data_IF_155673511890
#
_entry.id   IF_155673511890
#
_cell.length_a   1.000
_cell.length_b   1.000
_cell.length_c   1.000
_cell.angle_alpha   90.00
_cell.angle_beta   90.00
_cell.angle_gamma   90.00
#
_symmetry.space_group_name_H-M   'P 1'
#
loop_
_entity.id
_entity.type
_entity.pdbx_description
1 polymer ?
#
# COMPACT_ATOMS: atom_id res chain seq x y z
N UNK A 1 -23.67 5.82 -5.58
CA UNK A 1 -22.20 5.69 -5.89
C UNK A 1 -21.35 5.66 -4.69
N UNK A 2 -20.64 4.66 -4.57
CA UNK A 2 -20.13 4.48 -3.20
C UNK A 2 -18.70 4.91 -3.13
N UNK A 3 -18.09 4.68 -4.62
CA UNK A 3 -16.83 5.26 -5.05
C UNK A 3 -16.64 5.47 -6.67
N UNK A 4 -15.54 6.53 -7.52
CA UNK A 4 -15.51 6.50 -8.70
C UNK A 4 -14.21 6.28 -8.81
N UNK A 5 -13.54 5.77 -9.68
CA UNK A 5 -11.87 5.36 -10.07
C UNK A 5 -12.17 6.03 -11.69
N UNK A 6 -11.33 6.47 -12.15
CA UNK A 6 -10.94 6.50 -13.92
C UNK A 6 -10.30 5.93 -14.11
N UNK A 7 -10.78 4.99 -14.70
CA UNK A 7 -10.14 4.24 -15.54
C UNK A 7 -8.40 4.81 -16.47
N UNK A 8 -7.24 4.38 -15.59
CA UNK A 8 -6.16 4.91 -16.22
C UNK A 8 -5.67 4.97 -17.98
N UNK A 9 -5.25 5.92 -18.19
CA UNK A 9 -5.26 6.11 -19.76
C UNK A 9 -3.76 5.73 -19.92
N UNK A 10 -3.36 5.22 -21.16
CA UNK A 10 -2.12 5.00 -21.73
C UNK A 10 -0.85 5.65 -20.84
N UNK A 11 -1.36 6.75 -21.43
CA UNK A 11 0.00 8.14 -20.61
C UNK A 11 0.08 7.77 -19.20
N UNK A 12 -1.13 7.76 -18.74
CA UNK A 12 -0.92 7.81 -17.24
C UNK A 12 0.02 6.68 -16.95
N UNK A 13 -0.67 5.54 -17.50
CA UNK A 13 0.44 4.35 -17.33
C UNK A 13 1.77 4.42 -17.74
N UNK A 14 2.00 4.60 -18.76
CA UNK A 14 3.60 5.02 -19.52
C UNK A 14 4.24 5.93 -18.73
N UNK A 15 3.61 6.78 -17.95
CA UNK A 15 3.87 8.32 -17.22
C UNK A 15 4.67 7.33 -15.65
N UNK A 16 3.72 6.65 -15.16
CA UNK A 16 3.97 5.58 -13.75
C UNK A 16 5.24 4.53 -14.13
N UNK A 17 5.07 4.33 -15.24
CA UNK A 17 6.24 3.58 -15.40
C UNK A 17 7.80 3.60 -15.46
N UNK A 18 7.55 5.22 -16.49
CA UNK A 18 8.44 5.69 -16.74
C UNK A 18 9.43 6.26 -15.13
N UNK A 19 8.50 7.01 -14.41
CA UNK A 19 8.76 7.71 -13.14
C UNK A 19 9.71 6.61 -12.24
N UNK A 20 8.66 5.20 -12.23
CA UNK A 20 9.17 3.67 -11.36
C UNK A 20 10.90 3.39 -12.00
N UNK A 21 10.96 3.61 -13.02
CA UNK A 21 12.11 2.95 -13.84
C UNK A 21 13.59 3.81 -13.77
N UNK A 22 13.25 5.21 -13.51
CA UNK A 22 13.81 6.54 -13.20
C UNK A 22 14.01 6.26 -11.64
N UNK A 23 13.16 5.98 -10.50
CA UNK A 23 13.71 5.69 -9.82
C UNK A 23 14.42 4.64 -8.96
N UNK A 24 13.95 3.58 -10.20
CA UNK A 24 15.04 2.20 -9.46
C UNK A 24 16.06 1.82 -9.54
N UNK A 25 17.29 2.67 -9.86
CA UNK A 25 18.51 2.64 -9.86
C UNK A 25 19.01 3.27 -8.58
N UNK A 26 18.74 3.96 -8.07
CA UNK A 26 18.47 4.72 -6.36
C UNK A 26 18.34 4.00 -5.56
N UNK A 27 16.69 3.53 -6.08
CA UNK A 27 16.62 2.39 -4.83
C UNK A 27 17.01 0.86 -4.66
N UNK A 28 17.58 0.17 -5.64
CA UNK A 28 18.45 -0.45 -5.28
C UNK A 28 19.81 -0.44 -4.87
N UNK A 29 20.14 0.97 -4.95
CA UNK A 29 21.24 1.79 -4.29
C UNK A 29 21.06 1.64 -2.26
N UNK A 30 19.51 1.88 -2.35
CA UNK A 30 19.20 2.11 -1.16
C UNK A 30 20.00 0.97 0.20
N UNK A 31 20.33 0.71 1.23
CA UNK A 31 20.43 -0.24 1.81
C UNK A 31 19.41 -0.71 2.40
N UNK A 32 19.44 -2.04 2.65
CA UNK A 32 18.09 -2.74 3.23
C UNK A 32 17.42 -2.25 4.47
N UNK A 33 18.61 -1.71 5.36
CA UNK A 33 18.25 -1.25 6.52
C UNK A 33 17.18 -0.19 6.46
N UNK A 34 17.51 1.01 5.17
CA UNK A 34 16.77 2.02 5.00
C UNK A 34 15.68 2.16 3.98
N UNK A 35 15.80 1.19 3.29
CA UNK A 35 14.35 0.29 2.80
C UNK A 35 13.46 -0.43 4.41
N UNK A 36 13.99 -0.73 4.85
CA UNK A 36 13.39 -1.63 6.47
C UNK A 36 12.53 -0.35 6.74
N UNK A 37 13.40 0.89 7.32
CA UNK A 37 12.59 2.19 7.69
C UNK A 37 11.12 2.28 6.99
N UNK A 38 11.39 2.85 5.99
CA UNK A 38 10.54 3.25 4.52
C UNK A 38 9.50 2.07 4.90
N UNK A 39 9.75 0.77 4.92
CA UNK A 39 8.22 -0.30 4.67
C UNK A 39 7.74 0.16 6.04
N UNK A 40 8.54 0.27 7.17
CA UNK A 40 7.83 0.47 8.76
C UNK A 40 7.08 1.58 8.53
N UNK A 41 7.80 2.75 8.17
CA UNK A 41 6.94 4.21 8.15
C UNK A 41 4.97 3.99 7.33
N UNK A 42 5.62 2.95 6.60
CA UNK A 42 4.62 2.67 5.45
C UNK A 42 3.27 1.91 6.26
N UNK A 43 3.99 1.04 6.97
CA UNK A 43 2.80 0.09 7.73
C UNK A 43 2.24 0.67 8.65
N UNK A 44 3.03 1.97 9.33
CA UNK A 44 2.33 2.77 10.24
C UNK A 44 1.59 3.66 9.71
N UNK A 45 1.46 4.18 9.03
CA UNK A 45 0.57 5.32 7.84
C UNK A 45 -0.61 4.24 8.03
N UNK A 46 -0.61 3.13 7.09
CA UNK A 46 -1.30 2.38 6.72
C UNK A 46 -2.25 1.90 7.85
N UNK A 47 -1.85 1.19 9.04
CA UNK A 47 -2.84 1.10 9.80
C UNK A 47 -3.12 2.46 10.89
N UNK A 48 -2.75 3.44 10.92
CA UNK A 48 -3.10 4.72 11.55
C UNK A 48 -4.48 4.92 10.93
N UNK A 49 -4.70 4.91 9.64
CA UNK A 49 -6.09 4.69 9.11
C UNK A 49 -7.24 3.86 8.63
N UNK A 50 -6.92 2.95 9.89
CA UNK A 50 -7.60 1.55 10.42
C UNK A 50 -9.05 2.15 10.09
N UNK A 51 -9.69 2.87 10.69
CA UNK A 51 -10.98 3.45 11.09
C UNK A 51 -11.74 4.02 9.35
N UNK A 52 -11.26 4.23 9.18
CA UNK A 52 -11.70 4.53 7.66
C UNK A 52 -11.53 3.82 6.43
N UNK A 53 -10.45 2.61 6.51
CA UNK A 53 -10.32 1.56 5.56
C UNK A 53 -11.04 0.37 6.06
N UNK A 54 -10.82 0.05 6.68
CA UNK A 54 -11.96 -0.65 7.20
C UNK A 54 -12.97 -0.63 6.86
N UNK A 55 -13.98 0.33 7.24
CA UNK A 55 -15.84 0.05 6.39
C UNK A 55 -15.61 0.21 4.65
N UNK A 56 -14.35 0.84 4.16
CA UNK A 56 -14.29 0.89 2.24
C UNK A 56 -14.05 -0.60 2.10
N UNK A 57 -12.83 -1.76 2.53
CA UNK A 57 -13.17 -2.79 1.97
C UNK A 57 -14.65 -3.75 2.19
N UNK A 58 -15.24 -3.21 3.60
CA UNK A 58 -16.19 -4.13 4.08
C UNK A 58 -17.59 -3.42 2.76
N UNK A 59 -17.42 -2.50 2.31
CA UNK A 59 -18.12 -1.69 1.30
C UNK A 59 -18.17 -2.33 -0.24
N UNK A 60 -16.81 -2.57 -0.18
CA UNK A 60 -16.45 -3.59 -1.79
C UNK A 60 -16.52 -4.71 -1.65
N UNK A 61 -15.94 -5.50 -0.54
CA UNK A 61 -16.73 -7.22 -0.60
C UNK A 61 -18.09 -7.37 -0.20
N UNK A 62 -18.72 -6.15 0.05
CA UNK A 62 -20.01 -7.02 0.60
C UNK A 62 -20.16 -7.69 2.07
N UNK A 63 -19.33 -7.36 3.11
CA UNK A 63 -18.67 -8.30 4.22
C UNK A 63 -19.19 -6.88 5.43
N UNK A 64 -19.66 -7.63 6.69
CA UNK A 64 -19.64 -7.18 7.62
C UNK A 64 -18.30 -6.70 8.08
N UNK A 65 -18.22 -5.16 8.56
CA UNK A 65 -17.20 -4.75 9.18
C UNK A 65 -16.54 -4.97 10.08
N UNK A 66 -16.84 -5.87 11.07
CA UNK A 66 -16.42 -6.71 12.43
C UNK A 66 -15.01 -7.58 12.00
N UNK A 67 -15.58 -7.90 10.27
CA UNK A 67 -14.04 -8.82 9.84
C UNK A 67 -12.65 -8.20 9.96
N UNK A 68 -12.73 -6.57 10.11
CA UNK A 68 -11.30 -6.22 10.42
C UNK A 68 -11.15 -6.16 8.87
N UNK A 69 -9.92 -5.10 8.33
CA UNK A 69 -9.37 -4.94 7.10
C UNK A 69 -8.42 -5.12 6.44
N UNK A 70 -7.98 -6.69 7.00
CA UNK A 70 -7.27 -7.45 6.16
C UNK A 70 -5.47 -7.03 6.81
N UNK A 71 -5.42 -6.08 7.81
CA UNK A 71 -3.78 -5.85 8.01
C UNK A 71 -3.26 -6.81 8.73
N UNK A 72 -3.79 -7.57 9.55
CA UNK A 72 -2.98 -9.04 10.36
C UNK A 72 -1.93 -9.23 9.48
N UNK A 73 -2.10 -10.14 7.86
CA UNK A 73 -1.31 -10.99 7.10
C UNK A 73 0.01 -9.44 6.78
N UNK A 74 -0.84 -7.93 6.73
CA UNK A 74 0.47 -6.79 5.92
C UNK A 74 1.40 -6.79 6.97
N UNK A 75 0.45 -6.83 8.34
CA UNK A 75 1.73 -6.35 9.24
C UNK A 75 2.78 -7.71 9.96
N UNK A 76 2.01 -8.72 9.68
CA UNK A 76 3.03 -9.82 9.97
C UNK A 76 4.38 -10.13 9.14
N UNK A 77 3.80 -9.73 7.74
CA UNK A 77 5.06 -10.09 6.51
C UNK A 77 5.84 -9.06 6.73
N UNK A 78 5.13 -7.52 6.70
CA UNK A 78 5.98 -6.45 7.04
C UNK A 78 7.18 -6.61 7.45
N UNK A 79 6.42 -7.29 8.66
CA UNK A 79 7.74 -6.71 10.25
C UNK A 79 8.68 -8.11 10.02
N UNK A 80 8.25 -9.31 9.54
CA UNK A 80 9.34 -10.31 9.31
C UNK A 80 10.00 -10.00 8.22
N UNK A 81 9.57 -9.28 7.10
CA UNK A 81 10.55 -8.98 5.85
C UNK A 81 11.92 -7.79 6.76
N UNK A 82 11.53 -7.04 7.46
CA UNK A 82 12.07 -5.82 7.73
C UNK A 82 13.03 -6.47 9.14
N UNK A 83 12.73 -7.15 9.84
CA UNK A 83 13.61 -7.70 10.56
C UNK A 83 14.69 -8.62 10.21
#
# INVERSE_FOLDING_TARGET
>A
IYAERPVATDQAINAAVERARAAQEKWAETPVAERGKYMLAMLEALVGISDEIVPEIAWQMGRPVRYGGEFGGVKERTSYMVE
#
